data_IF_288800446330
#
_entry.id   IF_288800446330
#
_cell.length_a   1.000
_cell.length_b   1.000
_cell.length_c   1.000
_cell.angle_alpha   90.00
_cell.angle_beta   90.00
_cell.angle_gamma   90.00
#
_symmetry.space_group_name_H-M   'P 1'
#
loop_
_entity.id
_entity.type
_entity.pdbx_description
1 polymer ?
#
# COMPACT_ATOMS: atom_id res chain seq x y z
N UNK A 1 16.65 -39.74 -14.34
CA UNK A 1 15.22 -39.24 -14.77
C UNK A 1 14.49 -38.36 -13.61
N UNK A 2 15.62 -38.06 -12.91
CA UNK A 2 14.76 -37.04 -11.52
C UNK A 2 14.81 -35.46 -12.09
N UNK A 3 16.02 -35.05 -13.00
CA UNK A 3 16.43 -33.64 -13.53
C UNK A 3 15.34 -32.58 -14.53
N UNK A 4 14.86 -33.99 -15.09
CA UNK A 4 14.14 -33.65 -16.69
C UNK A 4 12.40 -33.15 -15.75
N UNK A 5 12.30 -33.71 -14.95
CA UNK A 5 10.87 -33.42 -13.82
C UNK A 5 11.02 -32.21 -13.64
N UNK A 6 11.88 -31.96 -13.12
CA UNK A 6 12.48 -30.74 -12.00
C UNK A 6 12.19 -29.76 -12.91
N UNK A 7 12.83 -29.63 -13.69
CA UNK A 7 12.93 -27.95 -14.86
C UNK A 7 11.41 -28.46 -16.00
N UNK A 8 10.64 -29.28 -15.67
CA UNK A 8 9.08 -29.44 -16.38
C UNK A 8 8.11 -28.70 -15.89
N UNK A 9 8.35 -28.56 -14.02
CA UNK A 9 7.33 -28.42 -13.48
C UNK A 9 7.77 -26.80 -12.99
N UNK A 10 9.33 -26.09 -13.18
CA UNK A 10 9.51 -24.95 -12.93
C UNK A 10 9.37 -24.16 -14.16
N UNK A 11 9.14 -24.26 -15.17
CA UNK A 11 8.39 -23.95 -16.69
C UNK A 11 7.25 -23.52 -17.00
N UNK A 12 6.44 -24.95 -16.05
CA UNK A 12 5.10 -24.88 -16.11
C UNK A 12 4.58 -23.44 -15.21
N UNK A 13 5.07 -23.70 -13.74
CA UNK A 13 4.75 -22.89 -12.81
C UNK A 13 5.02 -20.92 -13.34
N UNK A 14 6.67 -20.88 -13.70
CA UNK A 14 6.74 -19.50 -14.19
C UNK A 14 5.67 -18.95 -15.62
N UNK A 15 5.49 -19.77 -16.27
CA UNK A 15 4.68 -19.72 -17.68
C UNK A 15 3.07 -19.60 -16.46
N UNK A 16 2.41 -20.41 -15.56
CA UNK A 16 1.21 -20.05 -15.69
C UNK A 16 0.88 -18.71 -14.68
N UNK A 17 2.00 -18.37 -13.75
CA UNK A 17 2.38 -17.38 -13.05
C UNK A 17 2.14 -15.82 -13.90
N UNK A 18 2.67 -15.78 -15.13
CA UNK A 18 2.91 -14.59 -15.66
C UNK A 18 1.64 -14.33 -16.83
N UNK A 19 1.00 -15.41 -16.92
CA UNK A 19 -0.30 -15.17 -17.42
C UNK A 19 -1.53 -14.78 -16.59
N UNK A 20 -1.33 -15.51 -15.51
CA UNK A 20 -2.30 -15.20 -15.06
C UNK A 20 -2.25 -13.49 -14.16
N UNK A 21 -0.54 -13.03 -14.39
CA UNK A 21 -0.88 -11.58 -13.69
C UNK A 21 -0.88 -10.59 -14.70
N UNK A 22 -0.81 -11.14 -16.09
CA UNK A 22 -1.05 -10.16 -17.31
C UNK A 22 -2.44 -10.34 -18.08
N UNK A 23 -3.49 -11.13 -17.09
CA UNK A 23 -4.82 -11.21 -17.47
C UNK A 23 -5.37 -10.10 -16.01
N UNK A 24 -4.73 -10.40 -15.05
CA UNK A 24 -4.95 -9.60 -14.12
C UNK A 24 -5.36 -8.55 -14.30
N UNK A 25 -4.01 -7.47 -14.75
CA UNK A 25 -3.92 -6.35 -15.20
C UNK A 25 -4.52 -5.74 -16.33
N UNK A 26 -4.78 -6.53 -16.96
CA UNK A 26 -5.76 -6.43 -18.18
C UNK A 26 -6.78 -6.22 -17.76
N UNK A 27 -7.85 -6.90 -17.03
CA UNK A 27 -9.14 -6.74 -16.18
C UNK A 27 -8.92 -5.18 -15.18
N UNK A 28 -7.95 -4.82 -14.64
CA UNK A 28 -8.17 -3.69 -14.23
C UNK A 28 -8.04 -2.43 -15.18
N UNK A 29 -7.37 -2.87 -15.90
CA UNK A 29 -6.85 -1.86 -16.65
C UNK A 29 -8.37 -1.32 -17.50
N UNK A 30 -9.05 -2.23 -17.97
CA UNK A 30 -10.48 -2.84 -18.50
C UNK A 30 -11.17 -1.91 -17.77
N UNK A 31 -11.67 -2.30 -16.46
CA UNK A 31 -12.28 -1.51 -15.20
C UNK A 31 -12.00 -0.34 -14.98
N UNK A 32 -10.81 0.52 -15.01
CA UNK A 32 -10.21 1.59 -15.25
C UNK A 32 -11.13 2.13 -16.11
N UNK A 33 -10.81 1.80 -17.63
CA UNK A 33 -11.25 2.54 -18.51
C UNK A 33 -13.03 2.93 -18.54
N UNK A 34 -13.28 1.53 -18.24
CA UNK A 34 -14.99 1.26 -18.15
C UNK A 34 -15.50 2.28 -17.05
N UNK A 35 -15.10 2.61 -16.05
CA UNK A 35 -15.21 3.88 -14.77
C UNK A 35 -14.85 4.96 -15.41
N UNK A 36 -14.01 5.75 -16.32
CA UNK A 36 -13.39 6.94 -16.77
C UNK A 36 -14.61 7.04 -17.98
N UNK A 37 -14.85 6.12 -18.78
CA UNK A 37 -16.41 5.73 -19.67
C UNK A 37 -17.56 6.66 -18.92
N UNK A 38 -17.98 5.73 -17.62
CA UNK A 38 -19.23 6.07 -17.11
C UNK A 38 -19.20 6.92 -16.46
N UNK A 39 -18.40 6.83 -15.75
CA UNK A 39 -18.40 8.43 -14.32
C UNK A 39 -17.42 9.87 -14.77
N UNK A 40 -16.89 9.77 -16.47
CA UNK A 40 -15.65 11.10 -16.64
C UNK A 40 -14.37 10.73 -15.70
N UNK A 41 -13.89 11.98 -15.86
CA UNK A 41 -12.79 12.22 -15.51
C UNK A 41 -12.93 12.38 -13.71
N UNK A 42 -13.64 13.01 -13.13
CA UNK A 42 -14.19 12.88 -11.47
C UNK A 42 -14.24 11.93 -10.94
N UNK A 43 -15.11 10.55 -11.66
CA UNK A 43 -14.51 9.68 -10.99
C UNK A 43 -13.40 8.68 -11.10
N UNK A 44 -12.67 9.23 -12.00
CA UNK A 44 -11.05 8.72 -11.85
C UNK A 44 -10.27 8.90 -10.86
N UNK A 45 -10.64 10.70 -10.62
CA UNK A 45 -9.66 10.99 -9.65
C UNK A 45 -10.33 10.47 -7.93
N UNK A 46 -11.60 10.40 -8.06
CA UNK A 46 -12.22 9.78 -6.88
C UNK A 46 -11.22 8.45 -6.62
N UNK A 47 -11.42 7.58 -7.14
CA UNK A 47 -10.65 6.17 -7.12
C UNK A 47 -9.34 6.55 -7.14
N UNK A 48 -8.85 7.28 -7.74
CA UNK A 48 -7.04 7.66 -7.33
C UNK A 48 -7.11 8.26 -5.88
N UNK A 49 -7.77 9.04 -5.76
CA UNK A 49 -7.55 9.19 -4.28
C UNK A 49 -7.91 8.29 -3.36
N UNK A 50 -8.85 7.33 -3.66
CA UNK A 50 -9.24 6.48 -2.09
C UNK A 50 -7.78 5.38 -2.79
N UNK A 51 -7.07 5.26 -3.83
CA UNK A 51 -5.78 4.39 -3.70
C UNK A 51 -5.02 5.28 -3.06
N UNK A 52 -4.79 6.63 -3.39
CA UNK A 52 -3.54 7.46 -2.61
C UNK A 52 -4.01 7.45 -1.10
N UNK A 53 -4.97 7.62 -0.40
CA UNK A 53 -5.67 7.30 1.05
C UNK A 53 -5.16 6.35 1.33
N UNK A 54 -5.41 5.31 0.94
CA UNK A 54 -5.14 3.75 1.63
C UNK A 54 -3.52 3.43 1.43
N UNK A 55 -2.86 4.28 0.25
CA UNK A 55 -1.34 3.80 0.28
C UNK A 55 -0.45 4.75 1.75
N UNK A 56 -1.18 5.95 1.49
CA UNK A 56 -0.66 7.06 3.04
C UNK A 56 -0.99 6.52 4.11
N UNK A 57 -2.26 5.98 4.14
CA UNK A 57 -2.42 5.19 5.54
C UNK A 57 -1.27 4.01 5.53
N UNK A 58 -0.98 3.10 4.91
CA UNK A 58 -0.01 2.34 5.25
C UNK A 58 1.34 2.98 5.30
N UNK A 59 1.69 3.80 4.77
CA UNK A 59 3.41 4.66 4.88
C UNK A 59 3.16 5.33 6.74
N UNK A 60 1.77 5.37 7.15
CA UNK A 60 1.90 5.81 8.46
C UNK A 60 2.23 4.87 8.88
N UNK A 61 2.04 3.19 8.91
CA UNK A 61 2.21 2.14 9.99
C UNK A 61 3.50 1.94 9.50
N UNK A 62 4.42 2.39 8.39
CA UNK A 62 5.50 2.02 7.92
C UNK A 62 6.45 2.71 8.50
N UNK A 63 5.92 4.01 8.38
CA UNK A 63 7.00 5.21 9.27
C UNK A 63 7.08 5.12 10.40
N UNK A 64 5.82 4.77 11.46
CA UNK A 64 5.61 4.10 12.61
C UNK A 64 6.65 2.86 13.59
N UNK A 65 6.71 2.09 12.08
CA UNK A 65 7.27 1.11 12.54
C UNK A 65 8.87 1.10 12.37
N UNK A 66 9.29 1.88 11.65
CA UNK A 66 10.66 2.23 11.47
C UNK A 66 10.95 3.54 12.73
N UNK A 67 10.65 4.23 13.51
CA UNK A 67 10.60 5.35 14.26
C UNK A 67 10.62 4.36 15.77
N UNK A 68 10.11 3.27 15.26
CA UNK A 68 10.13 2.49 16.77
C UNK A 68 10.98 1.23 16.79
N UNK A 69 11.68 1.35 15.86
CA UNK A 69 12.71 0.79 15.76
C UNK A 69 12.87 -0.67 15.03
N UNK A 70 11.35 -1.13 14.78
CA UNK A 70 10.85 -2.33 14.56
C UNK A 70 11.49 -2.52 12.72
N UNK A 71 11.49 -3.87 12.20
CA UNK A 71 11.86 -4.17 11.02
C UNK A 71 10.95 -4.74 10.14
N UNK A 72 10.74 -3.51 8.95
CA UNK A 72 9.67 -3.76 8.09
C UNK A 72 10.29 -4.80 7.40
N UNK A 73 9.16 -5.71 6.50
CA UNK A 73 9.79 -6.91 5.30
C UNK A 73 9.25 -6.44 4.13
N UNK A 74 8.29 -6.13 4.14
CA UNK A 74 7.91 -5.75 3.11
C UNK A 74 6.47 -4.32 2.95
N UNK A 75 6.47 -3.99 1.75
CA UNK A 75 5.61 -3.08 1.81
C UNK A 75 5.04 -2.82 0.26
N UNK A 76 3.62 -3.18 0.22
CA UNK A 76 3.44 -3.85 -0.94
C UNK A 76 2.00 -2.80 -1.18
N UNK A 77 1.61 -2.28 -2.40
CA UNK A 77 0.35 -1.80 -3.33
C UNK A 77 -0.42 -2.93 -3.94
N UNK A 78 -1.52 -2.45 -3.06
CA UNK A 78 -2.63 -3.59 -3.64
C UNK A 78 -2.60 -5.30 -3.21
N UNK A 79 -3.39 -5.91 -4.00
CA UNK A 79 -3.78 -7.66 -3.60
C UNK A 79 -3.40 -8.15 -5.19
N UNK A 80 -3.40 -9.76 -5.13
CA UNK A 80 -3.66 -10.18 -5.93
C UNK A 80 -1.93 -10.54 -6.77
N UNK A 81 -1.89 -11.24 -8.03
CA UNK A 81 -0.52 -11.61 -8.26
C UNK A 81 0.52 -10.15 -8.49
N UNK A 82 1.98 -10.72 -7.91
CA UNK A 82 2.87 -9.53 -7.96
C UNK A 82 3.30 -9.17 -9.25
N UNK A 83 3.13 -7.48 -9.61
CA UNK A 83 3.13 -7.21 -10.69
C UNK A 83 5.14 -6.77 -10.94
N UNK A 84 5.14 -6.11 -9.97
CA UNK A 84 6.68 -6.01 -9.63
C UNK A 84 7.31 -5.81 -8.36
N UNK A 85 8.29 -6.18 -8.26
CA UNK A 85 9.10 -5.50 -6.88
C UNK A 85 10.27 -5.24 -6.68
N UNK A 86 10.84 -4.81 -5.83
CA UNK A 86 12.55 -4.47 -5.57
C UNK A 86 12.55 -4.32 -4.42
N UNK A 87 13.79 -5.00 -3.52
CA UNK A 87 13.80 -4.81 -2.60
C UNK A 87 15.22 -3.84 -2.36
N UNK A 88 14.76 -2.66 -1.53
CA UNK A 88 16.40 -1.60 -1.03
C UNK A 88 15.82 -1.52 0.59
N UNK A 89 17.67 -1.93 0.25
CA UNK A 89 17.93 -2.00 2.02
C UNK A 89 16.90 -3.27 2.70
N UNK A 90 16.23 -3.38 3.78
CA UNK A 90 15.68 -4.59 4.17
C UNK A 90 14.19 -4.64 4.19
N UNK A 91 13.72 -4.15 2.99
CA UNK A 91 12.40 -3.84 3.29
C UNK A 91 11.92 -4.16 1.47
N UNK A 92 11.22 -5.24 1.19
CA UNK A 92 10.88 -5.01 -0.45
C UNK A 92 9.62 -4.59 -0.81
N UNK A 93 9.48 -3.49 -1.69
CA UNK A 93 8.33 -2.75 -2.60
C UNK A 93 8.16 -3.53 -3.04
N UNK A 94 6.65 -3.19 -3.70
CA UNK A 94 6.10 -3.64 -4.73
C UNK A 94 4.73 -2.87 -5.06
N UNK A 95 4.24 -3.75 -6.24
CA UNK A 95 2.90 -3.28 -7.08
C UNK A 95 2.03 -4.99 -6.97
N UNK A 96 0.85 -4.80 -6.89
CA UNK A 96 0.12 -6.35 -6.95
C UNK A 96 -0.89 -5.53 -7.91
N UNK A 97 -1.52 -6.91 -8.94
CA UNK A 97 -2.64 -7.09 -9.54
C UNK A 97 -3.50 -5.75 -9.16
N UNK A 98 -4.19 -5.62 -8.01
CA UNK A 98 -5.15 -5.80 -7.74
C UNK A 98 -5.05 -4.47 -6.89
N UNK A 99 -5.71 -3.24 -7.30
CA UNK A 99 -5.24 -1.98 -7.08
C UNK A 99 -6.29 -1.74 -5.62
N UNK A 100 -7.06 -2.73 -4.70
CA UNK A 100 -7.60 -2.65 -3.95
C UNK A 100 -7.25 -2.75 -2.28
N UNK A 101 -6.14 -1.68 -1.92
CA UNK A 101 -5.55 -1.72 -1.24
C UNK A 101 -4.01 -1.64 -0.84
N UNK A 102 -3.31 -1.48 0.13
CA UNK A 102 -2.04 -1.93 0.57
C UNK A 102 -1.56 -2.77 2.07
N UNK A 103 -0.34 -3.17 2.09
CA UNK A 103 -0.11 -3.33 3.45
C UNK A 103 1.61 -3.68 3.82
N UNK A 104 1.66 -3.41 5.00
CA UNK A 104 2.71 -3.41 5.54
C UNK A 104 3.45 -4.64 6.47
N UNK A 105 4.66 -5.35 6.00
CA UNK A 105 4.96 -6.23 6.86
C UNK A 105 5.89 -5.95 8.13
N UNK A 106 5.16 -6.01 9.68
CA UNK A 106 6.64 -6.21 10.31
C UNK A 106 6.68 -7.11 10.99
N UNK A 107 8.24 -7.60 10.96
CA UNK A 107 8.44 -8.87 11.85
C UNK A 107 7.92 -9.06 13.25
N UNK A 108 7.26 -10.22 13.29
CA UNK A 108 6.76 -10.87 14.54
C UNK A 108 5.51 -10.18 15.30
N UNK A 109 4.95 -9.56 14.27
CA UNK A 109 3.41 -9.31 13.93
C UNK A 109 2.59 -11.02 14.28
N UNK A 110 2.79 -11.76 13.42
CA UNK A 110 2.53 -13.06 13.79
C UNK A 110 3.34 -13.83 14.73
N UNK A 111 2.72 -15.05 15.67
CA UNK A 111 3.51 -15.50 16.22
C UNK A 111 4.56 -17.16 15.23
N UNK A 112 3.69 -17.44 14.15
CA UNK A 112 4.01 -18.02 13.36
C UNK A 112 5.08 -17.84 11.96
N UNK A 113 5.50 -16.19 11.62
CA UNK A 113 6.68 -15.88 11.03
C UNK A 113 7.90 -15.79 11.62
N UNK A 114 8.43 -16.88 10.51
CA UNK A 114 9.96 -17.31 11.13
C UNK A 114 10.48 -15.94 11.31
N UNK A 115 10.86 -15.84 12.30
CA UNK A 115 12.29 -14.34 12.99
C UNK A 115 13.70 -15.07 13.36
N UNK A 116 14.37 -14.33 12.46
CA UNK A 116 15.85 -15.02 12.68
C UNK A 116 16.40 -14.45 13.96
N UNK A 117 17.17 -15.01 15.01
CA UNK A 117 16.86 -14.97 16.45
C UNK A 117 17.75 -13.36 16.34
N UNK A 118 18.66 -12.69 15.47
CA UNK A 118 19.16 -11.94 15.60
C UNK A 118 18.53 -10.70 15.50
N UNK A 119 17.38 -10.67 14.23
CA UNK A 119 16.07 -9.54 14.19
C UNK A 119 15.13 -9.78 15.61
N UNK A 120 15.23 -10.57 16.48
CA UNK A 120 14.24 -10.94 17.55
C UNK A 120 13.80 -9.65 18.49
N UNK A 121 14.95 -8.78 18.35
CA UNK A 121 15.34 -7.18 19.52
C UNK A 121 14.14 -6.32 19.07
N UNK A 122 14.06 -6.77 17.02
CA UNK A 122 13.28 -5.53 16.58
C UNK A 122 11.62 -6.06 15.93
N UNK A 123 11.49 -7.60 16.78
CA UNK A 123 10.33 -7.59 16.67
C UNK A 123 9.08 -7.34 17.05
N UNK A 124 7.86 -7.06 16.78
CA UNK A 124 6.76 -6.30 17.12
C UNK A 124 6.08 -7.05 18.40
N UNK A 125 6.34 -8.20 18.27
CA UNK A 125 6.60 -9.37 19.90
C UNK A 125 7.38 -8.64 20.91
N UNK A 126 8.54 -8.04 21.13
CA UNK A 126 9.42 -7.46 21.60
C UNK A 126 9.27 -5.78 21.66
N UNK A 127 8.29 -5.16 20.84
CA UNK A 127 8.63 -3.72 21.24
C UNK A 127 7.63 -3.67 22.32
N UNK A 128 7.94 -2.14 23.17
CA UNK A 128 7.65 -1.61 24.30
C UNK A 128 5.74 -1.02 24.24
N UNK A 129 4.96 -1.44 24.95
CA UNK A 129 3.80 -0.87 24.66
C UNK A 129 3.66 0.07 24.21
N UNK A 130 4.34 2.06 24.19
CA UNK A 130 3.77 2.81 23.66
C UNK A 130 4.23 2.62 21.78
N UNK A 131 5.07 1.65 21.69
CA UNK A 131 5.64 1.73 20.65
C UNK A 131 4.53 0.71 19.39
N UNK A 132 4.16 0.14 20.02
CA UNK A 132 2.95 -1.08 19.73
C UNK A 132 1.24 -0.23 19.43
N UNK A 133 1.26 0.45 20.55
CA UNK A 133 -0.18 1.53 21.03
C UNK A 133 0.41 2.92 19.26
N UNK A 134 1.54 3.32 19.12
CA UNK A 134 1.77 4.05 18.00
C UNK A 134 1.71 2.98 17.06
N UNK A 135 1.97 2.12 16.28
CA UNK A 135 1.82 1.51 15.19
C UNK A 135 0.82 0.92 15.20
N UNK A 136 -0.56 0.54 15.66
CA UNK A 136 -2.01 0.54 15.97
C UNK A 136 -2.42 2.12 15.48
N UNK A 137 -2.31 3.11 16.22
CA UNK A 137 -2.73 4.01 15.81
C UNK A 137 -2.29 4.99 14.85
N UNK A 138 -0.83 4.42 14.30
CA UNK A 138 -0.24 5.36 12.90
C UNK A 138 -1.00 5.90 11.66
N UNK A 139 -1.97 4.45 11.30
CA UNK A 139 -2.91 4.78 9.82
C UNK A 139 -4.09 5.50 10.80
N UNK A 140 -4.87 5.94 11.36
CA UNK A 140 -5.85 6.45 11.80
C UNK A 140 -5.22 8.42 12.02
N UNK A 141 -3.97 8.27 12.76
CA UNK A 141 -3.21 9.44 12.53
C UNK A 141 -2.85 10.13 11.47
N UNK A 142 -2.40 9.29 10.31
CA UNK A 142 -2.57 9.58 8.84
C UNK A 142 -3.87 10.07 8.34
N UNK A 143 -4.24 9.49 8.63
CA UNK A 143 -5.80 10.10 7.72
C UNK A 143 -6.33 10.98 8.26
N UNK A 144 -6.25 11.57 9.54
CA UNK A 144 -6.38 12.66 10.09
C UNK A 144 -5.49 13.88 9.53
N UNK A 145 -3.84 13.44 9.12
CA UNK A 145 -2.65 14.58 9.06
C UNK A 145 -3.16 14.91 7.30
N UNK A 146 -3.98 13.78 6.51
CA UNK A 146 -4.19 13.92 5.19
C UNK A 146 -5.59 15.23 5.54
N UNK A 147 -6.76 14.92 6.44
CA UNK A 147 -7.29 15.38 6.28
C UNK A 147 -7.09 16.81 6.71
N UNK A 148 -6.72 17.00 7.18
CA UNK A 148 -5.49 18.84 7.75
C UNK A 148 -5.18 18.92 6.63
N UNK A 149 -4.36 18.61 5.78
CA UNK A 149 -3.81 19.08 4.61
C UNK A 149 -4.70 18.95 3.58
N UNK A 150 -5.71 18.41 3.39
CA UNK A 150 -6.79 18.45 2.20
C UNK A 150 -7.75 19.55 3.00
N UNK A 151 -8.31 19.86 3.67
CA UNK A 151 -8.57 21.21 4.06
C UNK A 151 -7.94 22.52 4.20
N UNK A 152 -6.86 22.39 4.68
CA UNK A 152 -6.31 23.23 4.20
C UNK A 152 -5.97 23.91 3.05
N UNK A 153 -5.67 22.85 2.24
CA UNK A 153 -5.51 23.06 0.71
C UNK A 153 -6.86 24.08 -0.21
N UNK A 154 -8.02 23.26 0.54
CA UNK A 154 -9.19 23.49 -0.06
C UNK A 154 -9.18 25.02 0.61
N UNK A 155 -9.31 25.38 1.46
CA UNK A 155 -9.21 26.63 2.38
C UNK A 155 -8.21 27.57 1.28
N UNK A 156 -7.30 27.22 0.71
CA UNK A 156 -6.26 28.71 0.34
C UNK A 156 -6.95 28.29 -0.59
N UNK A 157 -7.07 27.27 -1.64
CA UNK A 157 -7.23 27.39 -3.07
C UNK A 157 -8.98 27.80 -3.37
N UNK A 158 -9.91 27.90 -2.49
CA UNK A 158 -11.04 28.25 -2.97
C UNK A 158 -11.25 29.96 -1.72
N UNK A 159 -10.54 30.67 -2.85
CA UNK A 159 -10.76 32.22 -2.21
C UNK A 159 -12.22 32.69 -1.95
N UNK A 160 -12.21 33.01 -0.45
CA UNK A 160 -13.81 33.49 -0.07
C UNK A 160 -14.56 34.64 -1.28
N UNK A 161 -14.83 34.69 -2.32
CA UNK A 161 -15.14 36.01 -2.97
C UNK A 161 -16.01 36.75 -2.39
N UNK A 162 -14.87 37.69 -2.12
CA UNK A 162 -15.88 39.00 -1.22
C UNK A 162 -16.97 40.45 -2.29
N UNK A 163 -16.99 39.44 -3.54
CA UNK A 163 -17.81 40.07 -4.72
C UNK A 163 -19.06 40.39 -3.78
N UNK A 164 -20.11 38.93 -2.69
CA UNK A 164 -21.58 39.59 -2.41
C UNK A 164 -21.51 40.03 -1.21
N UNK A 165 -20.42 40.62 -0.49
CA UNK A 165 -20.18 41.34 0.77
C UNK A 165 -20.59 42.83 0.29
N UNK A 166 -19.90 43.46 -0.75
CA UNK A 166 -19.71 45.40 -1.39
C UNK A 166 -21.04 45.15 -2.53
N UNK A 167 -22.08 45.47 -2.10
CA UNK A 167 -23.15 45.13 -3.07
C UNK A 167 -22.93 46.19 -4.40
N UNK A 168 -21.66 46.29 -5.35
CA UNK A 168 -21.97 46.79 -6.16
C UNK A 168 -21.50 46.28 -7.27
#
# INVERSE_FOLDING_TARGET
MAEKTLRSNGVTDATSQESNSRLGVIIVLALFVLLAMSTGFAGVIVVLSLVAMLFLHELGHYLAARRAGMKVTEFFIGFGPKIWSFTRGETEYGLKGIPAGAYVRVIGMNNLDPVAPEDEHRAYRNAKFGQRLLLASAGSLMLFLIALILLYAVLVGNGINTENLTGR
#
